data_IF_450064689113
#
_entry.id   IF_450064689113
#
_cell.length_a   1.000
_cell.length_b   1.000
_cell.length_c   1.000
_cell.angle_alpha   90.00
_cell.angle_beta   90.00
_cell.angle_gamma   90.00
#
_symmetry.space_group_name_H-M   'P 1'
#
loop_
_entity.id
_entity.type
_entity.pdbx_description
1 polymer ?
#
# COMPACT_ATOMS: atom_id res chain seq x y z
N UNK A 1 2.42 -18.93 -5.33
CA UNK A 1 3.48 -17.94 -4.59
C UNK A 1 3.15 -16.68 -4.07
N UNK A 2 2.44 -15.91 -4.34
CA UNK A 2 2.31 -14.30 -3.88
C UNK A 2 0.62 -14.32 -3.71
N UNK A 3 -0.28 -14.36 -3.13
CA UNK A 3 -1.81 -14.53 -3.07
C UNK A 3 -2.11 -13.07 -3.19
N UNK A 4 -1.94 -12.21 -2.50
CA UNK A 4 -2.28 -10.86 -2.22
C UNK A 4 -1.38 -9.56 -2.04
N UNK A 5 -1.79 -8.53 -2.39
CA UNK A 5 -1.39 -7.27 -1.70
C UNK A 5 -1.66 -7.07 -0.50
N UNK A 6 -1.33 -7.50 0.74
CA UNK A 6 -1.74 -7.84 1.49
C UNK A 6 -2.28 -6.39 2.35
N UNK A 7 -1.10 -5.48 2.41
CA UNK A 7 -0.82 -4.17 3.36
C UNK A 7 -0.05 -3.35 2.20
N UNK A 8 -0.61 -2.25 2.21
CA UNK A 8 0.48 -1.06 1.93
C UNK A 8 1.04 0.03 3.27
N UNK A 9 1.59 0.45 3.39
CA UNK A 9 2.49 0.92 4.08
C UNK A 9 2.59 2.74 3.98
N UNK A 10 2.18 3.51 5.24
CA UNK A 10 2.43 4.83 5.02
C UNK A 10 2.71 5.46 6.47
N UNK A 11 4.22 5.74 6.03
CA UNK A 11 5.36 6.62 7.05
C UNK A 11 4.72 8.14 7.48
N UNK A 12 4.00 8.24 8.74
CA UNK A 12 4.00 9.40 9.30
C UNK A 12 4.28 9.72 10.56
N UNK A 13 4.89 11.15 10.55
CA UNK A 13 5.38 11.57 11.70
C UNK A 13 4.48 11.60 12.97
N UNK A 14 3.23 12.16 13.07
CA UNK A 14 2.31 11.73 14.10
C UNK A 14 1.31 10.86 13.94
N UNK A 15 0.88 9.56 14.32
CA UNK A 15 -0.02 8.50 14.28
C UNK A 15 -1.68 9.30 14.33
N UNK A 16 -1.50 10.00 15.75
CA UNK A 16 -2.94 11.02 15.91
C UNK A 16 -3.16 11.83 14.73
N UNK A 17 -2.92 12.51 14.41
CA UNK A 17 -3.29 13.36 12.96
C UNK A 17 -3.10 12.74 12.38
N UNK A 18 -2.50 11.43 12.00
CA UNK A 18 -3.08 10.48 10.63
C UNK A 18 -3.83 9.58 10.68
N UNK A 19 -4.40 9.30 11.77
CA UNK A 19 -5.66 8.85 11.92
C UNK A 19 -6.85 9.38 11.64
N UNK A 20 -6.77 10.73 12.30
CA UNK A 20 -7.69 11.58 11.95
C UNK A 20 -7.71 12.22 10.25
N UNK A 21 -6.65 12.30 9.90
CA UNK A 21 -6.80 12.33 8.09
C UNK A 21 -7.15 11.32 7.44
N UNK A 22 -7.12 9.97 7.96
CA UNK A 22 -7.35 9.20 6.68
C UNK A 22 -8.55 8.46 8.03
N UNK A 23 -9.18 9.10 9.10
CA UNK A 23 -10.27 8.62 9.15
C UNK A 23 -11.72 9.36 8.25
N UNK A 24 -11.00 10.84 8.08
CA UNK A 24 -11.99 11.34 6.99
C UNK A 24 -11.74 11.20 5.23
N UNK A 25 -10.71 10.38 4.98
CA UNK A 25 -10.39 9.81 4.02
C UNK A 25 -11.39 8.60 3.67
N UNK A 26 -11.04 7.72 4.27
CA UNK A 26 -11.91 6.53 4.24
C UNK A 26 -13.20 6.44 4.35
N UNK A 27 -13.74 7.19 5.59
CA UNK A 27 -15.29 7.13 6.19
C UNK A 27 -15.00 6.30 7.61
N UNK A 28 -14.09 6.07 7.62
CA UNK A 28 -14.01 5.07 9.00
C UNK A 28 -12.68 5.08 9.99
N UNK A 29 -13.23 4.97 10.87
CA UNK A 29 -11.99 4.99 11.86
C UNK A 29 -11.56 3.70 11.71
N UNK A 30 -9.81 3.81 12.07
CA UNK A 30 -9.17 2.28 12.22
C UNK A 30 -9.67 1.50 13.36
N UNK A 31 -9.26 -0.23 13.27
CA UNK A 31 -10.00 -1.24 13.85
C UNK A 31 -9.15 -1.49 14.92
N UNK A 32 -7.48 -1.01 14.36
CA UNK A 32 -6.54 -1.62 15.49
C UNK A 32 -5.41 -0.31 15.70
N UNK A 33 -4.95 -0.19 17.26
CA UNK A 33 -4.14 0.61 17.62
C UNK A 33 -2.90 -0.43 17.96
N UNK A 34 -1.73 -0.73 17.54
CA UNK A 34 -0.91 -1.18 18.15
C UNK A 34 0.32 -0.63 18.21
N UNK A 35 0.98 -1.12 19.01
CA UNK A 35 2.99 -1.63 19.16
C UNK A 35 3.25 -2.77 18.46
N UNK A 36 4.39 -2.72 17.85
CA UNK A 36 5.41 -3.59 18.00
C UNK A 36 6.51 -3.89 18.70
N UNK A 37 6.19 -4.88 19.53
CA UNK A 37 7.72 -4.80 20.76
C UNK A 37 9.12 -5.09 20.02
N UNK A 38 10.03 -4.64 20.43
CA UNK A 38 11.35 -4.67 20.33
C UNK A 38 11.37 -4.12 18.95
N UNK A 39 10.27 -3.21 17.94
CA UNK A 39 10.50 -2.54 16.73
C UNK A 39 10.53 -1.12 17.08
N UNK A 40 10.26 -0.43 17.78
CA UNK A 40 10.40 0.68 18.04
C UNK A 40 9.94 1.64 17.41
N UNK A 41 8.49 0.81 16.98
CA UNK A 41 6.93 1.52 16.00
C UNK A 41 5.39 1.37 16.53
N UNK A 42 4.67 1.91 15.98
CA UNK A 42 3.86 1.77 17.14
C UNK A 42 2.48 2.52 15.20
N UNK A 43 1.56 1.55 15.28
CA UNK A 43 0.57 1.51 13.79
C UNK A 43 -1.24 1.83 14.29
N UNK A 44 -1.51 2.04 13.25
CA UNK A 44 -3.02 2.24 13.06
C UNK A 44 -3.33 1.57 11.72
N UNK A 45 -4.34 0.43 11.21
CA UNK A 45 -4.78 -0.25 10.62
C UNK A 45 -6.33 0.06 10.12
N UNK A 46 -6.20 -0.07 8.94
CA UNK A 46 -7.78 0.36 8.39
C UNK A 46 -8.26 -0.73 7.32
N UNK A 47 -9.25 -1.55 7.67
CA UNK A 47 -9.21 -2.32 6.90
C UNK A 47 -10.31 -2.32 5.87
N UNK A 48 -9.93 -2.51 4.77
CA UNK A 48 -10.26 -2.41 3.24
C UNK A 48 -11.27 -4.21 3.05
N UNK A 49 -12.15 -3.78 2.04
CA UNK A 49 -12.72 -5.28 1.17
C UNK A 49 -11.28 -6.24 0.73
N UNK A 50 -10.20 -5.92 -0.03
CA UNK A 50 -9.38 -6.20 -0.54
C UNK A 50 -8.05 -6.23 -0.06
N UNK A 51 -7.33 -5.47 0.97
CA UNK A 51 -6.20 -5.20 1.41
C UNK A 51 -6.57 -5.02 3.12
N UNK A 52 -5.73 -4.09 3.86
CA UNK A 52 -5.80 -3.17 5.03
C UNK A 52 -4.52 -2.34 4.39
N UNK A 53 -4.81 -0.92 5.19
CA UNK A 53 -3.78 0.49 5.09
C UNK A 53 -3.08 0.06 6.40
N UNK A 54 -2.25 0.32 6.73
CA UNK A 54 -1.46 0.95 7.78
C UNK A 54 -0.45 1.74 7.95
N UNK A 55 -0.70 2.49 8.50
CA UNK A 55 -0.08 3.97 8.99
C UNK A 55 0.92 3.93 9.84
N UNK A 56 2.20 3.99 9.85
CA UNK A 56 3.15 3.75 10.74
C UNK A 56 3.86 5.09 11.12
N UNK A 57 4.14 4.72 12.41
CA UNK A 57 5.02 5.57 13.26
C UNK A 57 5.93 5.04 14.29
N UNK A 58 7.64 6.42 14.00
CA UNK A 58 8.09 6.16 15.62
C UNK A 58 7.77 6.07 16.86
N UNK A 59 7.86 5.04 17.28
CA UNK A 59 7.97 4.66 18.71
C UNK A 59 8.67 4.36 19.81
N UNK A 60 10.04 5.08 19.69
CA UNK A 60 10.82 4.67 20.42
C UNK A 60 12.17 4.08 19.67
N UNK A 61 13.01 3.29 20.29
CA UNK A 61 14.11 2.97 20.19
C UNK A 61 13.93 1.35 19.17
N UNK A 62 14.68 1.24 18.37
CA UNK A 62 14.51 -0.32 17.68
C UNK A 62 14.73 0.10 16.00
N UNK A 63 14.87 -1.29 15.53
CA UNK A 63 15.52 -1.72 13.22
C UNK A 63 13.65 -0.75 12.96
N UNK A 64 12.66 -0.82 13.39
CA UNK A 64 11.33 -0.33 12.58
C UNK A 64 11.52 1.32 13.06
N UNK A 65 11.44 1.95 13.77
CA UNK A 65 11.71 2.98 14.48
C UNK A 65 13.06 3.73 13.35
N UNK A 66 14.02 3.04 13.33
CA UNK A 66 15.23 3.24 12.79
C UNK A 66 14.60 3.54 11.02
N UNK A 67 14.31 2.82 10.65
CA UNK A 67 13.80 2.66 9.26
C UNK A 67 12.57 3.79 8.70
N UNK A 68 11.73 3.45 9.69
CA UNK A 68 10.54 5.02 9.40
C UNK A 68 11.49 6.38 9.44
N UNK A 69 12.47 6.21 10.65
CA UNK A 69 13.17 7.98 11.19
C UNK A 69 13.47 8.33 9.22
N UNK A 70 14.38 7.03 8.92
CA UNK A 70 15.33 7.11 8.20
C UNK A 70 14.61 7.71 6.81
N UNK A 71 12.67 7.09 6.78
CA UNK A 71 12.24 7.34 5.72
C UNK A 71 12.02 8.76 5.67
N UNK A 72 11.44 9.18 6.57
CA UNK A 72 10.80 10.12 7.05
C UNK A 72 11.82 11.64 6.81
N UNK A 73 13.23 11.41 7.39
CA UNK A 73 14.01 12.39 7.13
C UNK A 73 14.46 12.51 5.65
N UNK A 74 14.51 12.20 4.61
CA UNK A 74 15.04 11.50 2.95
C UNK A 74 13.42 11.89 2.36
N UNK A 75 12.05 11.79 2.61
CA UNK A 75 10.94 11.72 2.06
C UNK A 75 9.79 12.13 1.87
N UNK A 76 9.69 12.54 3.76
CA UNK A 76 8.85 13.11 4.55
C UNK A 76 7.71 12.34 4.79
N UNK A 77 6.59 12.41 5.03
CA UNK A 77 4.99 11.35 5.51
C UNK A 77 4.75 11.32 3.73
N UNK A 78 4.49 9.47 3.54
CA UNK A 78 4.03 9.04 2.45
C UNK A 78 3.92 7.85 2.54
N UNK A 79 3.78 7.07 1.15
CA UNK A 79 3.40 5.75 0.70
C UNK A 79 5.34 5.37 0.73
N UNK A 80 5.24 4.67 2.22
CA UNK A 80 6.88 3.56 2.25
C UNK A 80 6.96 2.45 1.76
N UNK A 81 5.78 1.75 1.60
CA UNK A 81 6.18 0.31 1.51
C UNK A 81 4.97 -0.61 1.18
N UNK A 82 5.17 -1.74 0.76
CA UNK A 82 4.13 -2.59 0.09
C UNK A 82 4.13 -4.07 1.01
N UNK A 83 3.12 -4.83 1.03
CA UNK A 83 3.24 -6.10 2.32
C UNK A 83 2.93 -6.96 0.95
N UNK A 84 3.18 -8.29 0.53
CA UNK A 84 2.80 -9.37 -0.58
C UNK A 84 2.51 -10.27 0.08
N UNK A 85 1.21 -10.84 0.11
CA UNK A 85 0.84 -11.76 1.40
C UNK A 85 0.75 -13.43 0.67
N UNK A 86 1.26 -14.18 1.12
CA UNK A 86 1.47 -15.81 1.10
C UNK A 86 0.70 -16.10 1.77
N UNK A 87 0.36 -17.80 1.52
CA UNK A 87 -0.14 -18.71 2.41
C UNK A 87 0.97 -19.87 2.65
N UNK A 88 2.12 -19.46 1.97
CA UNK A 88 3.24 -20.67 2.68
C UNK A 88 4.87 -19.69 2.13
N UNK A 89 5.09 -19.19 3.33
CA UNK A 89 5.88 -18.23 3.17
C UNK A 89 7.19 -19.17 3.26
N UNK A 90 7.38 -20.51 3.47
CA UNK A 90 8.55 -21.07 3.52
C UNK A 90 8.86 -21.42 2.10
N UNK A 91 7.75 -21.90 1.34
CA UNK A 91 8.19 -22.62 -0.20
C UNK A 91 8.17 -21.23 -0.99
N UNK A 92 8.33 -19.72 -0.67
CA UNK A 92 8.07 -18.48 -1.16
C UNK A 92 9.72 -18.25 -0.87
N UNK A 93 10.24 -18.90 0.61
CA UNK A 93 12.09 -18.43 0.78
C UNK A 93 12.48 -19.74 -0.23
N UNK A 94 12.06 -20.78 -0.28
CA UNK A 94 12.72 -21.62 -0.78
C UNK A 94 13.04 -21.12 -2.24
N UNK A 95 11.92 -20.66 -3.32
CA UNK A 95 12.04 -20.61 -4.40
C UNK A 95 13.17 -19.22 -4.57
N UNK A 96 12.93 -18.20 -3.95
CA UNK A 96 13.80 -16.76 -4.23
C UNK A 96 15.31 -17.85 -3.59
N UNK A 97 15.36 -18.46 -2.87
CA UNK A 97 17.01 -19.11 -2.56
C UNK A 97 17.33 -19.97 -3.58
N UNK A 98 16.26 -20.52 -4.23
CA UNK A 98 16.95 -21.71 -5.21
C UNK A 98 17.21 -20.69 -7.05
N UNK A 99 16.94 -19.10 -6.98
CA UNK A 99 17.12 -17.92 -8.13
C UNK A 99 18.40 -18.01 -7.66
N UNK A 100 18.93 -17.70 -6.14
CA UNK A 100 20.18 -17.52 -6.05
C UNK A 100 19.99 -15.66 -5.46
N UNK A 101 18.59 -15.64 -5.33
CA UNK A 101 18.55 -14.13 -4.11
C UNK A 101 18.44 -14.37 -2.94
N UNK A 102 19.79 -13.62 -2.29
CA UNK A 102 19.84 -13.60 -0.54
C UNK A 102 19.01 -12.60 -0.62
N UNK A 103 18.01 -13.40 -0.20
CA UNK A 103 16.49 -13.34 0.97
C UNK A 103 16.89 -13.16 3.05
N UNK A 104 16.28 -12.26 3.33
CA UNK A 104 16.48 -12.57 5.30
C UNK A 104 15.88 -14.00 5.47
N UNK A 105 16.34 -14.50 6.52
CA UNK A 105 16.20 -14.65 7.19
C UNK A 105 14.30 -14.65 7.65
N UNK A 106 13.14 -16.28 7.77
CA UNK A 106 11.71 -15.76 8.44
C UNK A 106 12.06 -14.88 9.58
N UNK A 107 11.24 -13.70 9.55
CA UNK A 107 11.35 -12.97 11.17
C UNK A 107 9.94 -13.19 11.60
N UNK A 108 9.86 -13.60 13.07
CA UNK A 108 8.41 -13.97 13.57
C UNK A 108 8.25 -12.13 13.69
N UNK A 109 6.87 -11.77 13.68
CA UNK A 109 6.39 -10.70 13.88
C UNK A 109 5.35 -10.71 14.74
N UNK A 110 5.19 -9.46 15.72
CA UNK A 110 3.85 -9.41 16.92
C UNK A 110 3.22 -8.06 16.99
N UNK A 111 2.06 -8.16 16.73
CA UNK A 111 1.77 -7.36 16.82
C UNK A 111 0.56 -6.93 18.29
N UNK A 112 0.31 -6.19 19.21
CA UNK A 112 -0.37 -5.69 20.37
C UNK A 112 -1.33 -5.08 20.45
N UNK A 113 -2.56 -4.90 20.19
CA UNK A 113 -3.56 -4.21 20.22
C UNK A 113 -3.93 -3.54 21.96
N UNK A 114 -3.94 -1.87 21.74
CA UNK A 114 -3.86 -1.18 23.07
C UNK A 114 -5.21 -1.37 23.49
N UNK A 115 -6.19 -1.36 23.15
CA UNK A 115 -7.93 -1.22 23.29
C UNK A 115 -8.04 -2.58 23.84
N UNK A 116 -7.80 -3.82 23.08
CA UNK A 116 -8.65 -4.93 23.05
C UNK A 116 -7.57 -5.78 23.56
N UNK A 117 -6.37 -5.29 23.70
CA UNK A 117 -5.12 -6.31 24.22
C UNK A 117 -4.70 -7.57 23.20
N UNK A 118 -5.85 -7.67 22.14
CA UNK A 118 -5.68 -8.82 21.42
C UNK A 118 -4.34 -8.92 20.98
N UNK A 119 -3.59 -10.42 20.30
CA UNK A 119 -2.51 -10.27 19.92
C UNK A 119 -2.40 -10.99 18.30
N UNK A 120 -1.84 -10.52 17.42
CA UNK A 120 -1.81 -11.22 16.16
C UNK A 120 -0.26 -11.43 16.08
N UNK A 121 -0.05 -12.69 15.22
CA UNK A 121 1.27 -13.08 14.63
C UNK A 121 1.42 -12.95 13.49
N UNK A 122 2.63 -13.03 12.91
CA UNK A 122 2.85 -13.03 11.32
C UNK A 122 4.48 -13.60 11.64
N UNK A 123 4.91 -14.30 10.11
CA UNK A 123 6.41 -14.06 9.69
C UNK A 123 6.47 -13.44 8.16
N UNK A 124 7.68 -12.70 8.38
CA UNK A 124 7.90 -11.66 7.36
C UNK A 124 8.97 -12.51 6.72
N UNK A 125 9.27 -11.82 5.04
CA UNK A 125 10.02 -12.34 4.74
C UNK A 125 10.92 -11.00 4.08
N UNK A 126 12.15 -10.37 4.21
CA UNK A 126 12.47 -9.20 4.24
C UNK A 126 13.30 -9.19 2.35
N UNK A 127 12.57 -8.44 1.68
CA UNK A 127 13.52 -8.32 0.58
C UNK A 127 14.55 -7.36 0.18
N UNK A 128 15.58 -8.15 -0.34
CA UNK A 128 16.60 -7.02 -0.54
C UNK A 128 16.10 -5.59 -1.50
N UNK A 129 16.82 -4.12 -0.81
CA UNK A 129 16.60 -3.22 -2.11
C UNK A 129 16.84 -3.60 -3.28
N UNK A 130 18.36 -4.23 -3.39
CA UNK A 130 18.70 -4.62 -5.12
C UNK A 130 17.78 -5.40 -5.46
N UNK A 131 17.00 -6.14 -5.16
CA UNK A 131 15.87 -7.14 -5.78
C UNK A 131 14.95 -6.26 -6.28
N UNK A 132 14.14 -5.56 -4.86
CA UNK A 132 12.87 -4.42 -5.13
C UNK A 132 12.94 -2.99 -5.84
N UNK A 133 14.65 -3.03 -6.33
CA UNK A 133 14.89 -2.03 -6.86
C UNK A 133 14.20 -0.49 -6.13
N UNK A 134 14.49 -0.70 -5.24
CA UNK A 134 14.45 0.56 -4.29
C UNK A 134 12.77 1.04 -3.30
N UNK A 135 12.04 0.24 -3.59
CA UNK A 135 10.71 -0.21 -3.03
C UNK A 135 10.68 -1.07 -1.86
N UNK A 136 10.71 -0.60 -0.33
CA UNK A 136 10.70 -1.75 0.46
C UNK A 136 9.38 -2.27 0.15
N UNK A 137 9.85 -3.91 0.21
CA UNK A 137 8.86 -4.55 -0.02
C UNK A 137 9.19 -6.01 0.77
N UNK A 138 8.33 -6.67 1.46
CA UNK A 138 8.13 -8.03 1.78
C UNK A 138 7.14 -9.18 1.77
N UNK A 139 7.59 -9.93 2.12
CA UNK A 139 6.39 -10.95 1.93
C UNK A 139 5.98 -11.48 3.63
N UNK A 140 4.52 -11.84 3.87
CA UNK A 140 4.08 -11.79 5.27
C UNK A 140 3.17 -12.81 4.98
N UNK A 141 3.12 -13.66 5.72
CA UNK A 141 2.46 -14.98 6.38
C UNK A 141 1.54 -14.83 7.68
N UNK A 142 0.63 -14.16 7.71
CA UNK A 142 -0.32 -14.33 9.03
C UNK A 142 -0.10 -16.20 9.87
N UNK A 143 -0.53 -15.73 11.24
CA UNK A 143 -0.54 -16.89 11.61
C UNK A 143 -1.40 -17.15 12.47
N UNK A 144 -1.27 -16.19 13.67
CA UNK A 144 -3.21 -16.28 14.70
C UNK A 144 -2.85 -14.78 14.76
N UNK A 145 -4.42 -14.68 15.10
CA UNK A 145 -5.39 -13.40 15.61
C UNK A 145 -5.93 -12.99 14.19
N UNK A 146 -6.78 -12.10 13.74
CA UNK A 146 -7.76 -11.62 12.89
C UNK A 146 -7.61 -10.49 13.06
N UNK A 147 -7.77 -9.13 11.68
CA UNK A 147 -7.76 -7.78 11.78
C UNK A 147 -9.39 -7.85 11.84
N UNK A 148 -9.68 -6.78 13.25
CA UNK A 148 -11.61 -6.40 13.41
C UNK A 148 -11.67 -6.08 11.81
N UNK A 149 -13.02 -6.11 11.84
CA UNK A 149 -13.62 -5.53 10.41
C UNK A 149 -14.88 -4.58 11.03
N UNK A 150 -15.13 -3.76 9.89
CA UNK A 150 -16.20 -2.56 10.54
C UNK A 150 -17.87 -3.94 10.12
N UNK A 151 -18.56 -3.69 11.04
CA UNK A 151 -20.25 -4.56 10.40
C UNK A 151 -20.68 -3.96 9.68
N UNK A 152 -21.07 -2.74 9.49
CA UNK A 152 -21.46 -1.57 8.63
C UNK A 152 -20.88 -0.90 7.83
N UNK A 153 -21.30 -0.61 6.65
CA UNK A 153 -20.34 0.16 6.10
C UNK A 153 -22.03 0.91 5.21
N UNK A 154 -21.31 2.24 4.89
CA UNK A 154 -21.72 3.45 4.11
C UNK A 154 -21.54 3.79 3.32
N UNK A 155 -22.76 4.26 2.23
CA UNK A 155 -22.25 4.64 0.85
C UNK A 155 -21.15 5.51 0.62
N UNK A 156 -20.71 6.38 1.38
CA UNK A 156 -19.98 7.63 1.61
C UNK A 156 -18.62 7.03 1.84
N UNK A 157 -18.16 5.85 2.25
CA UNK A 157 -17.03 5.22 3.06
C UNK A 157 -16.09 4.96 1.35
N UNK A 158 -14.67 4.70 1.74
CA UNK A 158 -13.76 3.60 0.78
C UNK A 158 -13.94 2.62 1.22
N UNK A 159 -14.04 1.82 0.11
CA UNK A 159 -14.62 0.32 -0.28
C UNK A 159 -13.41 -0.32 -0.16
N UNK A 160 -13.06 -0.27 -0.83
CA UNK A 160 -11.37 -0.71 -1.22
C UNK A 160 -10.02 0.05 -1.83
N UNK A 161 -9.07 -0.51 -2.35
CA UNK A 161 -7.59 -0.11 -3.07
C UNK A 161 -7.93 -0.21 -4.79
N UNK A 162 -8.20 0.48 -5.42
CA UNK A 162 -8.05 -0.15 -6.94
C UNK A 162 -6.90 -0.52 -7.47
N UNK A 163 -5.65 0.57 -6.90
CA UNK A 163 -4.28 0.68 -7.29
C UNK A 163 -3.57 1.63 -6.65
N UNK A 164 -2.34 0.86 -6.65
CA UNK A 164 -1.33 1.32 -6.42
C UNK A 164 -0.01 1.71 -7.22
N UNK A 165 -0.32 3.14 -7.28
CA UNK A 165 1.10 3.02 -8.81
C UNK A 165 2.42 3.55 -8.30
N UNK A 166 3.28 2.88 -9.34
CA UNK A 166 4.50 2.78 -9.07
C UNK A 166 5.09 3.30 -10.22
N UNK A 167 6.23 4.46 -9.70
CA UNK A 167 7.22 4.83 -11.37
C UNK A 167 8.23 3.91 -11.47
N UNK A 168 8.79 4.15 -12.22
CA UNK A 168 10.23 3.21 -12.63
C UNK A 168 10.70 3.77 -13.89
N UNK A 169 12.10 3.71 -13.79
CA UNK A 169 13.00 4.11 -15.04
C UNK A 169 13.48 2.96 -15.78
N UNK A 170 13.24 1.31 -15.62
CA UNK A 170 13.05 0.42 -16.44
C UNK A 170 11.91 -0.54 -16.59
N UNK A 171 10.84 -0.32 -17.02
CA UNK A 171 9.61 -1.37 -17.29
C UNK A 171 10.40 -2.64 -17.59
N UNK A 172 11.23 -2.75 -18.00
CA UNK A 172 11.70 -4.36 -18.46
C UNK A 172 11.87 -5.14 -17.35
N UNK A 173 12.93 -4.80 -16.67
CA UNK A 173 13.25 -5.13 -15.51
C UNK A 173 12.61 -5.32 -14.17
N UNK A 174 11.42 -4.38 -14.44
CA UNK A 174 10.15 -4.63 -13.89
C UNK A 174 8.91 -5.48 -13.70
N UNK A 175 9.12 -5.64 -15.34
CA UNK A 175 8.39 -6.72 -15.83
C UNK A 175 8.97 -8.46 -15.62
N UNK A 176 10.43 -7.83 -15.33
CA UNK A 176 11.21 -9.53 -14.75
C UNK A 176 10.82 -9.48 -13.66
N UNK A 177 11.26 -8.79 -12.41
CA UNK A 177 10.76 -8.24 -11.22
C UNK A 177 9.05 -8.92 -10.69
N UNK A 178 7.92 -8.41 -11.44
CA UNK A 178 7.09 -9.24 -10.89
C UNK A 178 6.56 -10.45 -11.73
N UNK A 179 6.43 -10.29 -13.06
CA UNK A 179 5.56 -11.49 -13.63
C UNK A 179 6.89 -12.88 -13.38
N UNK A 180 8.25 -12.17 -13.45
CA UNK A 180 8.82 -13.72 -13.79
C UNK A 180 9.50 -14.31 -12.39
N UNK A 181 10.11 -13.40 -11.81
CA UNK A 181 10.00 -13.59 -10.00
C UNK A 181 9.17 -13.50 -9.06
N UNK A 182 8.28 -12.72 -9.20
CA UNK A 182 7.04 -13.26 -8.10
C UNK A 182 5.67 -13.36 -8.75
N UNK A 183 5.85 -14.12 -10.33
CA UNK A 183 4.75 -14.42 -10.55
C UNK A 183 3.24 -14.03 -10.53
N UNK A 184 3.63 -12.37 -10.74
CA UNK A 184 2.22 -12.01 -10.85
C UNK A 184 2.27 -11.63 -12.07
N UNK A 185 0.28 -11.74 -12.46
CA UNK A 185 -0.08 -11.63 -14.00
C UNK A 185 0.09 -10.09 -14.30
N UNK A 186 0.70 -9.75 -15.05
CA UNK A 186 1.01 -8.64 -16.41
C UNK A 186 -0.31 -8.56 -17.33
N UNK A 187 -1.20 -8.06 -16.55
CA UNK A 187 -2.92 -7.91 -17.35
C UNK A 187 -2.51 -6.87 -18.17
N UNK A 188 -2.23 -6.18 -18.72
CA UNK A 188 -2.05 -5.62 -19.69
C UNK A 188 -0.33 -4.51 -19.87
N UNK A 189 -0.29 -4.14 -21.09
CA UNK A 189 1.35 -3.17 -21.44
C UNK A 189 1.24 -2.50 -22.58
N UNK A 190 1.06 -1.49 -22.49
CA UNK A 190 0.51 -0.53 -23.59
C UNK A 190 1.28 0.73 -23.13
N UNK A 191 1.87 1.27 -24.35
CA UNK A 191 2.44 2.74 -24.71
C UNK A 191 1.36 4.11 -24.60
N UNK A 192 1.53 4.66 -23.99
CA UNK A 192 0.77 5.92 -24.02
C UNK A 192 1.24 7.02 -24.31
N UNK A 193 1.64 7.55 -25.59
CA UNK A 193 2.01 8.49 -26.09
C UNK A 193 1.84 9.43 -25.44
N UNK A 194 0.78 10.15 -24.84
CA UNK A 194 -0.26 11.47 -24.65
C UNK A 194 0.17 11.55 -23.18
N UNK A 195 0.66 10.39 -22.54
CA UNK A 195 0.98 10.24 -20.81
C UNK A 195 2.75 10.37 -20.83
N UNK A 196 3.49 10.33 -21.82
CA UNK A 196 4.71 10.23 -21.82
C UNK A 196 5.29 8.97 -21.21
N UNK A 197 4.79 8.08 -21.30
CA UNK A 197 5.76 6.49 -20.91
C UNK A 197 4.45 5.69 -21.31
N UNK A 198 5.24 4.57 -20.87
CA UNK A 198 4.47 2.91 -20.77
C UNK A 198 3.78 2.85 -19.92
N UNK A 199 2.80 2.13 -20.06
CA UNK A 199 1.58 1.51 -18.38
C UNK A 199 1.64 0.20 -18.70
N UNK A 200 2.38 -0.41 -17.57
CA UNK A 200 1.93 -1.77 -17.15
C UNK A 200 0.87 -1.98 -16.00
N UNK A 201 0.25 -2.96 -15.77
CA UNK A 201 -1.09 -3.61 -14.99
C UNK A 201 -1.00 -4.70 -14.68
N UNK A 202 0.03 -4.94 -13.40
CA UNK A 202 0.02 -6.21 -12.98
C UNK A 202 -1.57 -6.62 -12.07
N UNK A 203 -1.72 -7.63 -12.18
CA UNK A 203 -3.36 -7.92 -11.59
C UNK A 203 -2.67 -8.93 -10.08
N UNK A 204 -2.96 -8.44 -8.55
CA UNK A 204 -2.76 -9.64 -7.69
C UNK A 204 -3.90 -9.61 -6.56
N UNK A 205 -4.64 -10.63 -6.98
CA UNK A 205 -5.83 -10.78 -6.64
C UNK A 205 -7.23 -10.15 -7.16
N UNK A 206 -7.58 -9.07 -6.19
CA UNK A 206 -8.49 -8.25 -6.28
C UNK A 206 -8.05 -6.44 -6.30
N UNK A 207 -6.77 -6.54 -6.31
CA UNK A 207 -5.84 -5.12 -6.53
C UNK A 207 -5.37 -5.00 -7.65
N UNK A 208 -4.79 -4.53 -8.38
CA UNK A 208 -3.98 -3.59 -9.45
C UNK A 208 -2.55 -2.90 -9.12
N UNK A 209 -1.32 -3.45 -9.84
CA UNK A 209 -0.35 -2.46 -9.50
C UNK A 209 -0.14 -2.12 -10.76
N UNK A 210 -0.08 -0.87 -10.66
CA UNK A 210 -0.01 0.43 -12.30
C UNK A 210 1.19 0.96 -11.94
N UNK A 211 2.03 0.61 -13.45
CA UNK A 211 3.13 0.84 -13.30
C UNK A 211 3.30 2.14 -14.42
N UNK A 212 3.94 3.24 -14.25
CA UNK A 212 3.94 4.37 -14.75
C UNK A 212 5.58 3.67 -15.28
N UNK A 213 6.09 3.39 -16.54
CA UNK A 213 7.19 3.35 -16.99
C UNK A 213 7.86 4.61 -17.75
N UNK A 214 8.76 5.29 -17.35
CA UNK A 214 9.74 6.32 -18.54
C UNK A 214 11.37 6.33 -18.23
N UNK A 215 11.91 6.04 -19.44
CA UNK A 215 13.57 5.53 -19.24
C UNK A 215 13.87 6.88 -19.54
N UNK A 216 14.92 6.70 -18.22
CA UNK A 216 15.89 8.11 -18.27
C UNK A 216 17.30 7.79 -18.68
N UNK A 217 17.70 6.29 -19.14
CA UNK A 217 19.17 5.70 -18.87
C UNK A 217 19.51 5.93 -17.93
N UNK A 218 19.15 5.56 -16.59
CA UNK A 218 20.25 5.76 -15.47
C UNK A 218 19.77 4.14 -14.42
N UNK A 219 20.76 3.91 -13.71
CA UNK A 219 20.43 2.52 -12.86
C UNK A 219 19.48 2.87 -12.67
N UNK A 220 18.19 0.92 -12.70
CA UNK A 220 17.18 1.03 -12.18
C UNK A 220 16.97 1.44 -11.14
N UNK A 221 15.13 2.24 -10.87
CA UNK A 221 14.69 2.55 -9.75
C UNK A 221 13.43 2.64 -10.13
N UNK A 222 12.56 2.12 -8.98
CA UNK A 222 11.38 2.64 -8.60
C UNK A 222 10.75 3.09 -7.32
N UNK A 223 9.62 4.19 -7.46
CA UNK A 223 9.15 4.65 -6.50
C UNK A 223 7.58 4.61 -6.32
N UNK A 224 7.29 3.87 -4.75
CA UNK A 224 5.58 4.37 -4.87
C UNK A 224 5.42 5.40 -4.81
N UNK A 225 4.35 6.47 -5.82
CA UNK A 225 3.49 7.36 -6.03
C UNK A 225 2.61 7.63 -5.32
N UNK A 226 1.15 6.78 -5.74
CA UNK A 226 -0.29 7.15 -5.44
C UNK A 226 -1.10 6.01 -5.25
N UNK A 227 -2.37 6.50 -4.88
CA UNK A 227 -3.44 5.36 -4.65
C UNK A 227 -4.50 5.61 -5.17
N UNK A 228 -5.13 5.12 -5.51
CA UNK A 228 -6.72 5.18 -5.96
C UNK A 228 -7.39 4.27 -5.32
N UNK A 229 -8.50 4.71 -4.50
CA UNK A 229 -9.59 4.69 -4.08
C UNK A 229 -10.86 4.09 -4.54
N UNK A 230 -11.88 2.96 -4.48
CA UNK A 230 -12.96 2.76 -4.78
C UNK A 230 -14.10 3.08 -3.56
N UNK A 231 -14.61 3.81 -4.45
CA UNK A 231 -16.19 4.13 -3.80
C UNK A 231 -17.26 3.49 -4.57
N UNK A 232 -18.45 3.60 -3.42
CA UNK A 232 -20.12 2.82 -4.15
C UNK A 232 -20.87 4.21 -4.60
N UNK A 233 -20.47 5.66 -4.44
CA UNK A 233 -21.13 6.58 -4.69
C UNK A 233 -19.75 7.82 -4.40
N UNK A 234 -19.54 8.31 -5.30
CA UNK A 234 -18.44 9.06 -5.80
C UNK A 234 -19.14 10.50 -4.85
N UNK A 235 -20.43 10.75 -5.24
CA UNK A 235 -21.07 12.29 -5.61
C UNK A 235 -21.57 12.36 -3.16
N UNK A 236 -21.75 11.37 -3.05
CA UNK A 236 -21.97 11.23 -1.67
C UNK A 236 -21.09 11.26 -0.79
N UNK A 237 -19.44 10.39 -0.94
CA UNK A 237 -18.46 10.83 -0.65
C UNK A 237 -17.48 11.83 -0.84
N UNK A 238 -17.86 12.50 -1.85
CA UNK A 238 -17.45 14.18 -2.51
C UNK A 238 -17.76 15.12 -1.68
N UNK A 239 -19.45 15.36 -0.91
CA UNK A 239 -20.03 15.97 -0.24
C UNK A 239 -19.56 15.76 1.27
N UNK A 240 -19.01 14.33 1.63
CA UNK A 240 -18.73 14.33 2.84
C UNK A 240 -17.56 14.92 3.35
N UNK A 241 -16.17 14.72 2.53
CA UNK A 241 -15.26 15.36 2.46
C UNK A 241 -14.83 16.50 2.54
N UNK A 242 -16.04 17.28 1.73
CA UNK A 242 -16.41 18.64 2.01
C UNK A 242 -16.60 19.07 3.09
N UNK A 243 -17.92 18.34 3.80
CA UNK A 243 -18.28 18.95 4.79
C UNK A 243 -17.34 18.30 6.19
N UNK A 244 -16.41 17.52 5.83
CA UNK A 244 -15.12 17.39 7.12
C UNK A 244 -14.04 18.28 6.31
N UNK A 245 -14.03 19.16 5.73
CA UNK A 245 -12.57 20.32 5.67
C UNK A 245 -11.75 19.32 4.93
N UNK A 246 -11.50 18.27 3.77
CA UNK A 246 -11.44 17.99 2.95
C UNK A 246 -10.89 18.64 1.26
N UNK A 247 -10.24 19.09 1.01
CA UNK A 247 -9.79 19.27 -0.32
C UNK A 247 -9.98 18.34 -1.55
N UNK A 248 -11.20 18.58 -2.08
CA UNK A 248 -11.64 17.66 -3.18
C UNK A 248 -11.31 18.37 -4.65
N UNK A 249 -11.20 18.05 -5.48
CA UNK A 249 -11.29 17.95 -6.93
C UNK A 249 -13.11 18.01 -7.06
N UNK A 250 -13.76 18.47 -8.02
CA UNK A 250 -14.68 17.91 -8.53
C UNK A 250 -14.79 16.88 -9.09
N UNK A 251 -16.14 16.35 -8.98
CA UNK A 251 -16.40 15.03 -9.91
C UNK A 251 -16.38 15.37 -11.41
N UNK A 252 -15.41 14.30 -12.04
CA UNK A 252 -15.52 14.33 -13.36
C UNK A 252 -15.42 12.80 -13.89
N UNK A 253 -15.93 12.95 -14.83
CA UNK A 253 -15.53 11.17 -15.81
C UNK A 253 -13.93 10.98 -15.97
N UNK A 254 -13.81 10.14 -15.53
CA UNK A 254 -12.57 9.40 -15.74
C UNK A 254 -11.94 8.92 -17.11
N UNK A 255 -10.16 8.71 -16.67
CA UNK A 255 -10.07 8.27 -18.34
C UNK A 255 -10.55 6.88 -18.58
N UNK A 256 -10.76 5.82 -17.90
CA UNK A 256 -11.42 4.60 -18.02
C UNK A 256 -12.56 4.84 -18.10
N UNK A 257 -13.30 4.51 -19.69
CA UNK A 257 -14.25 4.24 -19.76
C UNK A 257 -15.67 4.00 -18.38
N UNK A 258 -16.75 4.31 -18.31
CA UNK A 258 -17.25 3.89 -17.43
C UNK A 258 -16.73 4.11 -16.15
N UNK A 259 -16.53 5.34 -15.52
CA UNK A 259 -15.83 5.28 -14.25
C UNK A 259 -16.10 7.30 -13.91
N UNK A 260 -16.38 7.18 -12.90
CA UNK A 260 -16.49 8.88 -12.35
C UNK A 260 -14.84 9.18 -11.28
N UNK A 261 -14.40 10.22 -11.28
CA UNK A 261 -12.90 10.07 -10.46
C UNK A 261 -13.05 11.61 -9.60
N UNK A 262 -12.71 11.97 -8.54
CA UNK A 262 -11.99 12.92 -7.92
C UNK A 262 -10.54 12.64 -7.33
N UNK A 263 -10.30 14.11 -7.38
CA UNK A 263 -8.74 14.42 -6.80
C UNK A 263 -8.83 14.70 -5.49
N UNK A 264 -8.50 13.89 -4.39
CA UNK A 264 -8.28 14.13 -2.98
C UNK A 264 -7.33 15.19 -2.85
N UNK A 265 -7.18 16.71 -1.79
CA UNK A 265 -5.86 17.27 -2.45
C UNK A 265 -4.97 17.78 -0.43
N UNK A 266 -5.66 17.28 0.14
CA UNK A 266 -5.54 17.19 1.32
C UNK A 266 -5.76 16.24 2.30
N UNK A 267 -5.14 15.87 3.63
CA UNK A 267 -5.21 14.85 4.70
C UNK A 267 -4.30 13.53 4.04
N UNK A 268 -3.52 13.99 2.89
CA UNK A 268 -3.66 12.48 2.17
C UNK A 268 -2.17 12.12 2.91
N UNK A 269 -1.19 12.44 3.83
CA UNK A 269 0.13 12.66 4.36
C UNK A 269 0.81 12.44 2.78
N UNK A 270 1.32 13.17 1.96
CA UNK A 270 1.45 13.83 0.50
C UNK A 270 1.76 12.40 -0.25
N UNK A 271 0.46 11.67 0.03
CA UNK A 271 0.47 10.75 -1.31
C UNK A 271 -0.57 11.79 -2.17
N UNK A 272 -0.47 11.54 -3.70
CA UNK A 272 -1.41 11.49 -4.58
C UNK A 272 -2.73 10.61 -4.76
N UNK A 273 -3.59 11.22 -4.64
CA UNK A 273 -4.90 10.02 -4.19
C UNK A 273 -6.32 10.77 -4.34
N UNK A 274 -6.52 9.24 -5.69
CA UNK A 274 -7.62 9.49 -6.39
C UNK A 274 -8.69 8.77 -5.62
N UNK A 275 -9.73 9.26 -6.06
CA UNK A 275 -11.25 8.47 -5.91
C UNK A 275 -12.14 8.47 -6.99
N UNK A 276 -12.35 6.63 -6.84
CA UNK A 276 -12.58 6.30 -8.34
C UNK A 276 -13.90 5.62 -7.85
N UNK A 277 -15.04 5.74 -8.76
CA UNK A 277 -16.29 4.84 -8.65
C UNK A 277 -16.47 4.30 -10.19
N UNK A 278 -16.63 2.86 -10.26
CA UNK A 278 -16.73 2.22 -11.32
C UNK A 278 -18.28 2.04 -11.61
N UNK A 279 -19.02 2.44 -12.79
CA UNK A 279 -20.47 2.55 -13.10
C UNK A 279 -21.06 1.18 -13.78
#
# INVERSE_FOLDING_TARGET
>A
MLDSLDHIIIAVEDLSIAIENYTKILGFPPTWRGVHPGQGTENALFPLDNLYVELLASNGEGPGSDMIKGFLELNGEGLSGIALGTSDIQAAKNKLDGMEIDVSNLIEGEGKDEDSREIRTWKNLFLPFSLTRGVFTFLIQHEEGSLPTHKEKVDSQVNKLDHVVINTNDPEGLISLYRDTYGIRLALDQTVEKWGGRMLFFRLNHTTLEIIGKEDGKEPQDSLWGLAWVVKDIKVTYNRLISEGVEVTEVKEGRKPNTLVATVKSHTCNIPTLLIQHL
#
